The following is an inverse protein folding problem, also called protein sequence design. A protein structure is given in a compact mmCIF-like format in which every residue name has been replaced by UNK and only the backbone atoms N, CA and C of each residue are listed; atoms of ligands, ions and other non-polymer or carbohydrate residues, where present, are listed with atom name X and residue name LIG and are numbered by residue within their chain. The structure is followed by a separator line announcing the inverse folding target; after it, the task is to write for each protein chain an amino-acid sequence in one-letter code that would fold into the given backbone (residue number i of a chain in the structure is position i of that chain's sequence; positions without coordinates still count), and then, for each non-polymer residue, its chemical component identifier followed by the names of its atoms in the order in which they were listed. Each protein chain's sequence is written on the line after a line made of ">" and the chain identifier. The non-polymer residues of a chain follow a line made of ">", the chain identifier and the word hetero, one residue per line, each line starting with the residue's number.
data_IF_570934430913
#
_entry.id   IF_570934430913
#
_cell.length_a   1.000
_cell.length_b   1.000
_cell.length_c   1.000
_cell.angle_alpha   90.00
_cell.angle_beta   90.00
_cell.angle_gamma   90.00
#
_symmetry.space_group_name_H-M   'P 1'
#
loop_
_entity.id
_entity.type
_entity.pdbx_description
1 polymer ?
#
# COMPACT_ATOMS: atom_id res chain seq x y z
N UNK A 1 -6.15 -18.43 4.92
CA UNK A 1 -5.96 -16.91 4.04
C UNK A 1 -5.90 -16.15 5.62
N UNK A 2 -4.78 -15.36 5.38
CA UNK A 2 -4.69 -14.29 6.47
C UNK A 2 -4.71 -12.90 5.90
N UNK A 3 -5.17 -12.31 7.07
CA UNK A 3 -6.08 -10.84 6.89
C UNK A 3 -5.68 -9.81 7.87
N UNK A 4 -4.99 -8.60 7.71
CA UNK A 4 -4.74 -7.93 9.29
C UNK A 4 -5.18 -6.80 8.64
N UNK A 5 -6.00 -6.01 9.53
CA UNK A 5 -6.30 -4.82 9.40
C UNK A 5 -6.12 -3.58 10.38
N UNK A 6 -5.09 -2.42 10.12
CA UNK A 6 -4.62 -1.37 10.86
C UNK A 6 -5.62 -0.38 10.35
N UNK A 7 -5.92 0.09 11.43
CA UNK A 7 -6.87 1.36 11.84
C UNK A 7 -6.36 2.75 12.62
N UNK A 8 -5.39 1.96 13.17
CA UNK A 8 -4.72 2.92 13.96
C UNK A 8 -3.85 3.91 13.18
N UNK A 9 -4.12 5.38 13.59
CA UNK A 9 -3.45 6.25 12.87
C UNK A 9 -1.84 5.94 12.90
N UNK A 10 -0.90 6.22 14.40
CA UNK A 10 0.17 6.02 14.72
C UNK A 10 0.90 4.90 13.62
N UNK A 11 0.08 3.62 13.55
CA UNK A 11 0.64 2.42 13.46
C UNK A 11 0.78 2.52 11.34
N UNK A 12 -0.04 3.23 10.75
CA UNK A 12 -0.20 3.44 9.53
C UNK A 12 0.80 4.43 8.87
N UNK A 13 1.07 5.49 9.86
CA UNK A 13 2.34 6.31 9.54
C UNK A 13 3.24 5.64 9.58
N UNK A 14 3.52 4.82 10.95
CA UNK A 14 4.80 3.83 10.82
C UNK A 14 5.43 3.32 9.74
N UNK A 15 4.37 2.57 8.99
CA UNK A 15 4.08 1.77 8.05
C UNK A 15 4.46 2.80 6.46
N UNK A 16 4.00 4.07 6.57
CA UNK A 16 4.43 4.90 5.65
C UNK A 16 5.76 5.63 6.13
N UNK A 17 6.23 6.12 6.93
CA UNK A 17 7.86 5.94 7.16
C UNK A 17 8.55 5.20 7.05
N UNK A 18 8.25 3.72 6.92
CA UNK A 18 8.82 3.09 6.38
C UNK A 18 9.06 2.28 4.86
N UNK A 19 7.88 3.03 4.17
CA UNK A 19 8.04 2.92 2.96
C UNK A 19 7.61 4.42 2.01
N UNK A 20 9.23 4.65 1.93
CA UNK A 20 9.22 6.20 1.35
C UNK A 20 8.34 6.53 -0.33
N UNK A 21 8.12 5.29 -0.98
CA UNK A 21 8.01 4.92 -2.28
C UNK A 21 6.93 5.06 -2.33
N UNK A 22 5.94 4.36 -1.55
CA UNK A 22 4.75 4.17 -0.78
C UNK A 22 3.91 5.52 -0.58
N UNK A 23 5.05 5.81 0.36
CA UNK A 23 4.60 7.15 1.09
C UNK A 23 4.46 8.65 -0.34
N UNK A 24 5.44 8.29 -0.98
CA UNK A 24 5.70 9.33 -2.21
C UNK A 24 4.51 9.20 -3.26
N UNK A 25 4.07 7.76 -3.24
CA UNK A 25 3.27 7.44 -4.08
C UNK A 25 1.46 8.71 -3.48
N UNK A 26 1.16 7.99 -2.47
CA UNK A 26 -0.19 8.47 -1.85
C UNK A 26 -0.06 9.58 -1.40
N UNK A 27 0.70 10.52 -0.96
CA UNK A 27 0.63 11.79 -0.62
C UNK A 27 1.17 13.16 -1.98
N UNK A 28 2.12 12.55 -2.24
CA UNK A 28 2.64 13.36 -3.43
C UNK A 28 1.95 13.10 -5.00
N UNK A 29 1.91 11.79 -5.62
CA UNK A 29 1.50 11.43 -6.96
C UNK A 29 0.03 11.91 -6.83
N UNK A 30 -0.55 10.93 -5.70
CA UNK A 30 -2.57 10.64 -5.86
C UNK A 30 -2.63 11.41 -4.75
N UNK A 31 -1.89 12.94 -4.22
CA UNK A 31 -2.72 13.76 -3.29
C UNK A 31 -3.50 13.09 -2.46
N UNK A 32 -3.66 12.16 -1.71
CA UNK A 32 -4.21 11.95 -0.61
C UNK A 32 -3.74 12.36 1.06
N UNK A 33 -4.85 13.33 1.28
CA UNK A 33 -4.42 13.80 2.33
C UNK A 33 -4.02 12.88 3.71
N UNK A 34 -2.82 12.86 4.81
CA UNK A 34 -3.37 12.33 6.15
C UNK A 34 -4.07 12.35 6.96
N UNK A 35 -5.40 12.85 6.79
CA UNK A 35 -6.03 13.33 7.55
C UNK A 35 -7.57 11.98 6.92
N UNK A 36 -7.28 11.85 5.17
CA UNK A 36 -8.27 11.47 4.23
C UNK A 36 -7.99 9.16 4.64
N UNK A 37 -6.18 9.38 5.62
CA UNK A 37 -5.85 7.89 5.66
C UNK A 37 -7.28 7.07 6.33
N UNK A 38 -7.93 6.07 6.00
CA UNK A 38 -8.73 5.67 7.26
C UNK A 38 -8.34 3.84 7.68
N UNK A 39 -7.68 3.14 7.00
CA UNK A 39 -7.17 1.90 7.27
C UNK A 39 -6.10 1.33 6.13
N UNK A 40 -5.02 0.47 6.81
CA UNK A 40 -4.42 -0.21 6.20
C UNK A 40 -4.85 -1.70 6.20
N UNK A 41 -5.24 -2.68 4.63
CA UNK A 41 -5.70 -3.77 4.79
C UNK A 41 -4.17 -4.73 4.17
N UNK A 42 -3.90 -5.96 4.75
CA UNK A 42 -2.80 -7.10 4.35
C UNK A 42 -3.10 -7.91 4.39
N UNK A 43 -3.28 -8.29 3.22
CA UNK A 43 -3.15 -9.67 3.00
C UNK A 43 -2.09 -10.59 2.72
N UNK A 44 -0.69 -11.20 3.38
CA UNK A 44 0.37 -11.51 3.57
C UNK A 44 0.10 -13.34 2.12
N UNK A 45 -0.91 -13.92 1.91
CA UNK A 45 -0.96 -14.51 1.15
C UNK A 45 -1.38 -14.39 -0.15
N UNK A 46 -1.76 -13.08 -0.52
CA UNK A 46 -1.98 -12.11 -1.66
C UNK A 46 -0.48 -11.41 -2.08
N UNK A 47 0.29 -11.95 -1.23
CA UNK A 47 1.32 -10.32 -1.36
C UNK A 47 0.99 -8.77 -1.40
N UNK A 48 -0.18 -8.63 -0.82
CA UNK A 48 -1.38 -7.23 -1.06
C UNK A 48 -1.23 -6.56 -0.09
N UNK A 49 -1.46 -4.99 -0.36
CA UNK A 49 -1.50 -4.15 0.55
C UNK A 49 -2.68 -3.55 -0.30
N UNK A 50 -3.76 -2.75 0.63
CA UNK A 50 -4.95 -1.86 0.72
C UNK A 50 -5.28 -0.98 1.56
N UNK A 51 -5.06 0.32 0.48
CA UNK A 51 -5.40 1.67 1.53
C UNK A 51 -6.55 2.03 1.29
N UNK A 52 -7.21 2.36 2.38
CA UNK A 52 -8.37 2.81 2.22
C UNK A 52 -8.43 4.71 2.67
N UNK A 53 -8.60 5.10 2.20
CA UNK A 53 -8.87 6.80 2.17
C UNK A 53 -10.41 7.09 2.07
N UNK A 54 -11.04 8.68 2.31
CA UNK A 54 -11.89 9.32 2.40
C UNK A 54 -12.22 9.27 1.00
N UNK A 55 -13.31 8.67 -0.15
CA UNK A 55 -13.37 8.61 -1.25
C UNK A 55 -12.45 8.14 -1.91
N UNK A 56 -11.11 7.05 -2.02
CA UNK A 56 -10.14 6.56 -3.19
C UNK A 56 -9.94 5.62 -1.95
N UNK A 57 -9.84 4.72 -2.50
CA UNK A 57 -9.06 3.22 -2.58
C UNK A 57 -8.28 3.61 -3.33
N UNK A 58 -6.97 2.25 -3.02
CA UNK A 58 -6.13 1.49 -3.95
C UNK A 58 -6.08 0.34 -3.01
N UNK A 59 -5.40 -0.30 -3.91
CA UNK A 59 -4.57 -1.96 -3.99
C UNK A 59 -3.41 -2.13 -4.73
N UNK A 60 -2.61 -2.50 -3.89
CA UNK A 60 -1.18 -2.73 -4.43
C UNK A 60 -1.35 -4.11 -4.37
N UNK A 61 -0.62 -4.78 -5.38
CA UNK A 61 -0.58 -5.99 -4.90
C UNK A 61 1.02 -6.53 -6.19
N UNK A 62 2.07 -7.38 -5.19
CA UNK A 62 3.24 -7.50 -5.51
C UNK A 62 3.40 -8.82 -6.38
N UNK A 63 3.68 -8.50 -7.62
CA UNK A 63 4.23 -9.58 -8.07
C UNK A 63 5.40 -10.38 -8.31
N UNK A 64 5.56 -11.70 -8.72
CA UNK A 64 6.72 -12.44 -8.58
C UNK A 64 8.18 -11.85 -9.18
N UNK A 65 7.51 -10.90 -10.39
CA UNK A 65 9.16 -10.43 -10.17
C UNK A 65 8.84 -8.93 -9.44
N UNK A 66 8.84 -8.33 -8.56
CA UNK A 66 8.72 -7.47 -7.42
C UNK A 66 8.24 -6.71 -8.57
N UNK A 67 7.52 -6.38 -9.40
CA UNK A 67 6.73 -5.11 -9.84
C UNK A 67 5.23 -5.36 -9.23
N UNK A 68 4.70 -3.79 -8.70
CA UNK A 68 3.25 -4.28 -8.57
C UNK A 68 2.29 -3.62 -9.33
N UNK A 69 1.22 -4.76 -9.25
CA UNK A 69 -0.28 -4.38 -9.92
C UNK A 69 -0.79 -3.13 -8.78
N UNK A 70 -0.98 -1.61 -9.13
CA UNK A 70 -1.61 -0.84 -8.99
C UNK A 70 -3.27 -0.89 -9.08
N UNK A 71 -4.04 -1.14 -8.84
CA UNK A 71 -5.27 -0.36 -8.80
C UNK A 71 -6.00 0.52 -8.03
N UNK A 72 -6.41 1.67 -8.92
CA UNK A 72 -6.41 2.67 -8.38
C UNK A 72 -7.93 3.05 -8.89
N UNK A 73 -9.10 3.66 -8.52
CA UNK A 73 -10.46 3.96 -8.34
C UNK A 73 -10.38 5.09 -9.67
N UNK A 74 -9.64 6.32 -10.25
CA UNK A 74 -9.83 6.73 -11.32
C UNK A 74 -9.56 6.29 -12.53
N UNK A 75 -8.01 5.94 -12.62
CA UNK A 75 -7.22 5.19 -14.13
C UNK A 75 -7.51 3.74 -13.94
N UNK A 76 -8.26 2.72 -12.76
CA UNK A 76 -8.25 1.59 -13.13
C UNK A 76 -6.86 0.97 -12.38
N UNK A 77 -6.27 -0.66 -13.61
CA UNK A 77 -5.18 -1.44 -12.92
C UNK A 77 -4.18 -1.05 -13.64
N UNK A 78 -2.84 -0.53 -13.11
CA UNK A 78 -1.55 -0.34 -13.87
C UNK A 78 -0.40 -0.94 -13.47
N UNK A 79 0.15 -1.26 -13.66
CA UNK A 79 1.57 -2.01 -13.41
C UNK A 79 2.28 -1.03 -13.49
N UNK A 80 3.07 -0.86 -11.88
CA UNK A 80 3.82 -0.08 -11.68
C UNK A 80 5.17 -0.48 -11.55
N UNK A 81 5.99 -0.68 -12.57
CA UNK A 81 7.34 -1.04 -12.94
C UNK A 81 8.47 0.36 -12.78
N UNK A 82 8.06 1.50 -12.78
CA UNK A 82 8.96 2.52 -12.77
C UNK A 82 9.69 3.19 -11.58
N UNK A 83 9.01 2.76 -10.49
CA UNK A 83 9.38 2.71 -8.87
C UNK A 83 9.98 1.46 -8.82
N UNK A 84 11.04 1.39 -9.14
CA UNK A 84 12.08 0.18 -8.72
C UNK A 84 11.88 0.17 -7.03
N UNK A 85 12.20 -0.66 -6.56
CA UNK A 85 11.78 -1.15 -5.16
C UNK A 85 10.59 -0.67 -4.47
N UNK A 86 9.54 -0.79 -5.02
CA UNK A 86 8.20 -0.71 -4.26
C UNK A 86 7.23 -2.14 -4.08
N UNK A 87 7.83 -2.81 -4.90
CA UNK A 87 7.41 -4.35 -4.73
C UNK A 87 8.06 -4.63 -3.24
N UNK A 88 9.10 -4.36 -2.69
CA UNK A 88 9.84 -4.78 -1.90
C UNK A 88 9.75 -4.62 -0.65
N UNK A 89 9.50 -3.23 -0.66
CA UNK A 89 9.01 -2.34 0.63
C UNK A 89 7.48 -2.42 1.25
N UNK A 90 6.88 -3.27 0.26
CA UNK A 90 5.43 -3.54 0.48
C UNK A 90 5.09 -5.35 0.99
N UNK A 91 6.37 -5.78 0.97
CA UNK A 91 6.72 -7.03 1.21
C UNK A 91 7.35 -6.87 2.68
N UNK A 92 8.28 -6.05 2.45
CA UNK A 92 8.56 -5.73 4.07
C UNK A 92 7.55 -5.51 5.32
N UNK A 93 6.69 -4.37 5.28
CA UNK A 93 5.53 -4.08 5.79
C UNK A 93 4.72 -5.17 5.93
N UNK A 94 4.58 -6.10 4.97
CA UNK A 94 3.79 -7.54 5.27
C UNK A 94 4.42 -8.21 5.82
N UNK A 95 5.57 -8.42 5.94
CA UNK A 95 6.14 -9.98 6.80
C UNK A 95 6.70 -9.06 7.86
N UNK A 96 6.69 -8.12 7.84
CA UNK A 96 7.32 -7.12 9.58
C UNK A 96 5.38 -6.97 10.50
N UNK A 97 4.32 -6.48 9.65
CA UNK A 97 2.84 -6.48 10.68
C UNK A 97 2.23 -7.64 10.36
N UNK A 98 2.43 -8.43 9.81
CA UNK A 98 1.63 -9.67 9.02
C UNK A 98 2.15 -11.23 9.71
N UNK A 99 2.61 -11.16 10.65
CA UNK A 99 3.19 -12.58 11.68
C UNK A 99 2.31 -13.47 12.17
#
# INVERSE_FOLDING_TARGET
>A
MSFYFFGNKDTIFQMLEESPILHHLLFEKYDIDHFQLISFYISSDLNRLEVNSIGKFFRFKVLENNNVLLQDPETGILEVSEHTGLGKEILDIIQKYCK
#
